data_IF_985646047778
#
_entry.id   IF_985646047778
#
_cell.length_a   1.000
_cell.length_b   1.000
_cell.length_c   1.000
_cell.angle_alpha   90.00
_cell.angle_beta   90.00
_cell.angle_gamma   90.00
#
_symmetry.space_group_name_H-M   'P 1'
#
loop_
_entity.id
_entity.type
_entity.pdbx_description
1 polymer ?
#
# COMPACT_ATOMS: atom_id res chain seq x y z
N UNK A 1 7.71 -2.36 3.17
CA UNK A 1 6.57 -2.34 3.08
C UNK A 1 6.58 -4.18 3.27
N UNK A 2 7.22 -5.41 3.24
CA UNK A 2 6.74 -6.53 3.41
C UNK A 2 6.00 -6.95 4.65
N UNK A 3 5.94 -6.23 5.65
CA UNK A 3 5.37 -6.34 6.84
C UNK A 3 3.79 -5.96 6.33
N UNK A 4 3.43 -5.17 5.91
CA UNK A 4 1.90 -4.94 5.07
C UNK A 4 1.63 -6.58 4.02
N UNK A 5 2.57 -6.98 3.61
CA UNK A 5 2.36 -7.78 2.93
C UNK A 5 2.07 -8.73 3.06
N UNK A 6 3.20 -9.37 4.56
CA UNK A 6 2.67 -10.01 5.47
C UNK A 6 1.51 -10.29 6.15
N UNK A 7 1.00 -8.94 6.74
CA UNK A 7 -0.23 -9.03 7.24
C UNK A 7 -1.30 -9.06 6.09
N UNK A 8 -1.69 -8.59 4.27
CA UNK A 8 -2.92 -8.81 3.68
C UNK A 8 -2.51 -10.74 3.58
N UNK A 9 -1.34 -10.94 3.25
CA UNK A 9 -1.56 -12.69 3.50
C UNK A 9 -2.11 -13.23 4.66
N UNK A 10 -1.93 -12.86 5.63
CA UNK A 10 -2.13 -13.20 6.93
C UNK A 10 -3.62 -13.20 7.30
N UNK A 11 -4.02 -12.12 6.45
CA UNK A 11 -5.03 -11.96 6.37
C UNK A 11 -6.29 -12.75 5.39
N UNK A 12 -5.87 -13.44 4.74
CA UNK A 12 -5.81 -14.19 3.53
C UNK A 12 -6.47 -13.49 2.28
N UNK A 13 -6.19 -12.26 2.37
CA UNK A 13 -7.10 -11.14 1.00
C UNK A 13 -5.76 -11.37 0.16
N UNK A 14 -6.17 -11.43 -1.18
CA UNK A 14 -5.22 -11.59 -2.84
C UNK A 14 -4.84 -10.22 -2.71
N UNK A 15 -5.90 -9.27 -2.76
CA UNK A 15 -5.41 -7.95 -3.13
C UNK A 15 -6.38 -6.71 -1.91
N UNK A 16 -5.46 -5.80 -1.60
CA UNK A 16 -5.99 -4.70 -0.85
C UNK A 16 -5.87 -3.45 -1.26
N UNK A 17 -6.71 -2.86 -0.85
CA UNK A 17 -7.07 -1.33 -1.04
C UNK A 17 -6.41 -0.46 -0.04
N UNK A 18 -5.41 0.47 -0.81
CA UNK A 18 -4.44 1.36 0.03
C UNK A 18 -5.16 3.20 0.00
N UNK A 19 -5.08 3.13 1.09
CA UNK A 19 -5.34 4.72 1.34
C UNK A 19 -4.00 5.36 2.29
N UNK A 20 -3.51 6.16 1.78
CA UNK A 20 -2.32 6.51 2.10
C UNK A 20 -2.96 8.39 2.55
N UNK A 21 -2.70 9.02 3.24
CA UNK A 21 -2.59 10.03 3.77
C UNK A 21 -1.01 10.62 4.41
N UNK A 22 -0.78 12.05 3.90
CA UNK A 22 0.43 12.38 4.36
C UNK A 22 1.41 11.82 4.15
N UNK A 23 2.00 11.18 5.37
CA UNK A 23 3.47 10.20 5.23
C UNK A 23 2.91 8.66 4.59
N UNK A 24 2.11 8.39 4.86
CA UNK A 24 1.17 7.43 4.79
C UNK A 24 0.89 6.84 3.44
N UNK A 25 1.33 8.21 1.96
CA UNK A 25 1.27 8.46 0.32
C UNK A 25 2.82 8.20 0.18
N UNK A 26 3.70 8.02 1.18
CA UNK A 26 5.18 7.72 0.41
C UNK A 26 5.27 5.81 1.06
N UNK A 27 4.44 5.62 2.01
CA UNK A 27 4.19 4.19 2.39
C UNK A 27 3.23 3.13 1.36
N UNK A 28 2.39 4.11 1.00
CA UNK A 28 1.55 3.25 -0.11
C UNK A 28 2.24 3.62 -1.42
N UNK A 29 3.01 4.43 -1.66
CA UNK A 29 3.31 4.28 -2.76
C UNK A 29 5.04 3.24 -3.18
N UNK A 30 5.53 2.65 -1.97
CA UNK A 30 6.32 2.17 -1.69
C UNK A 30 5.87 0.63 -2.05
N UNK A 31 4.77 0.15 -1.11
CA UNK A 31 4.59 -1.03 -1.55
C UNK A 31 3.66 -0.88 -2.54
N UNK A 32 3.14 -0.25 -3.27
CA UNK A 32 2.32 -0.31 -4.42
C UNK A 32 3.26 -0.78 -5.65
N UNK A 33 4.86 -0.18 -5.70
CA UNK A 33 6.21 -0.54 -6.47
C UNK A 33 6.76 -1.87 -6.07
N UNK A 34 6.35 -1.87 -4.44
CA UNK A 34 7.25 -3.39 -4.40
C UNK A 34 6.18 -4.49 -4.47
N UNK A 35 4.81 -4.60 -4.75
CA UNK A 35 3.79 -5.61 -4.96
C UNK A 35 2.77 -4.94 -6.15
N UNK A 36 2.84 -4.32 -7.02
CA UNK A 36 1.70 -3.81 -7.64
C UNK A 36 0.51 -4.87 -7.49
N UNK A 37 0.89 -6.35 -8.28
CA UNK A 37 -0.22 -7.71 -8.40
C UNK A 37 -1.18 -6.99 -6.72
N UNK A 38 -0.84 -6.99 -5.88
CA UNK A 38 -1.16 -7.18 -4.26
C UNK A 38 -2.39 -6.26 -4.39
N UNK A 39 -2.33 -5.04 -5.11
CA UNK A 39 -3.05 -3.90 -4.70
C UNK A 39 -4.16 -3.71 -6.01
N UNK A 40 -5.50 -3.44 -5.56
CA UNK A 40 -6.15 -3.02 -6.59
C UNK A 40 -6.28 -1.76 -6.84
N UNK A 41 -6.51 -1.19 -5.51
CA UNK A 41 -6.94 0.41 -5.83
C UNK A 41 -5.70 1.09 -4.62
N UNK A 42 -5.31 2.43 -5.05
CA UNK A 42 -4.64 3.21 -4.26
C UNK A 42 -5.58 4.82 -4.32
N UNK A 43 -5.40 5.42 -3.07
CA UNK A 43 -5.98 6.57 -2.48
C UNK A 43 -4.68 7.40 -1.78
N UNK A 44 -4.12 8.51 -2.66
CA UNK A 44 -3.42 8.92 -1.99
C UNK A 44 -4.10 10.87 -1.68
N UNK A 45 -3.80 11.29 -0.39
CA UNK A 45 -4.54 12.25 -0.20
C UNK A 45 -3.32 13.33 0.87
N UNK A 46 -2.90 14.46 0.42
CA UNK A 46 -1.97 14.79 1.05
C UNK A 46 -0.59 14.51 0.54
N UNK A 47 -0.30 14.42 -0.66
CA UNK A 47 0.72 13.70 -1.07
C UNK A 47 2.29 14.40 -0.06
N UNK A 48 3.02 13.19 0.32
CA UNK A 48 4.37 14.05 0.43
C UNK A 48 5.52 13.27 -0.84
N UNK A 49 6.18 14.24 -1.08
CA UNK A 49 7.08 13.90 -2.44
C UNK A 49 8.23 12.69 -1.61
N UNK A 50 8.20 11.97 -2.90
CA UNK A 50 8.93 10.53 -2.63
C UNK A 50 10.10 10.74 -1.99
#
# INVERSE_FOLDING_TARGET
>A
MTDLDEVRAALGYETINIYGASYGTRAALTYLRMFPEHVRTVTLDAVVDP
#
